data_IF_572057325972
#
_entry.id   IF_572057325972
#
_cell.length_a   1.000
_cell.length_b   1.000
_cell.length_c   1.000
_cell.angle_alpha   90.00
_cell.angle_beta   90.00
_cell.angle_gamma   90.00
#
_symmetry.space_group_name_H-M   'P 1'
#
loop_
_entity.id
_entity.type
_entity.pdbx_description
1 polymer ?
#
# COMPACT_ATOMS: atom_id res chain seq x y z
N UNK A 1 29.02 -17.25 -2.02
CA UNK A 1 27.81 -17.28 -0.89
C UNK A 1 28.35 -17.90 0.16
N UNK A 2 27.29 -17.36 1.23
CA UNK A 2 27.11 -17.79 3.06
C UNK A 2 26.58 -18.93 2.95
N UNK A 3 27.62 -20.36 3.56
CA UNK A 3 26.85 -21.34 3.90
C UNK A 3 26.22 -21.56 5.00
N UNK A 4 26.19 -20.71 6.28
CA UNK A 4 25.51 -20.69 7.00
C UNK A 4 25.35 -18.87 7.88
N UNK A 5 24.63 -18.70 9.00
CA UNK A 5 24.63 -17.98 9.63
C UNK A 5 26.05 -17.15 9.93
N UNK A 6 26.58 -18.35 10.17
CA UNK A 6 28.31 -17.84 10.79
C UNK A 6 28.68 -17.09 9.93
N UNK A 7 28.96 -17.88 8.52
CA UNK A 7 29.96 -17.67 7.45
C UNK A 7 28.76 -16.43 6.73
N UNK A 8 27.59 -16.23 7.10
CA UNK A 8 27.20 -15.10 6.81
C UNK A 8 27.62 -13.65 7.04
N UNK A 9 28.03 -13.84 8.87
CA UNK A 9 28.13 -12.65 9.38
C UNK A 9 29.77 -12.80 9.39
N UNK A 10 30.65 -13.74 8.93
CA UNK A 10 31.60 -13.53 8.55
C UNK A 10 32.11 -12.54 7.73
N UNK A 11 31.51 -12.67 6.47
CA UNK A 11 31.60 -12.37 5.27
C UNK A 11 31.64 -10.36 5.55
N UNK A 12 30.62 -10.20 6.24
CA UNK A 12 30.33 -9.30 6.30
C UNK A 12 31.34 -8.55 7.51
N UNK A 13 31.55 -8.74 8.58
CA UNK A 13 32.68 -8.45 8.89
C UNK A 13 34.08 -8.56 8.30
N UNK A 14 34.03 -9.27 7.51
CA UNK A 14 35.77 -9.17 6.92
C UNK A 14 35.56 -7.99 5.97
N UNK A 15 34.35 -7.04 5.69
CA UNK A 15 34.38 -6.04 4.79
C UNK A 15 34.47 -4.88 5.61
N UNK A 16 34.15 -5.08 6.71
CA UNK A 16 34.41 -3.87 7.55
C UNK A 16 35.83 -3.65 7.54
N UNK A 17 36.45 -2.09 7.51
CA UNK A 17 37.47 -1.92 7.73
C UNK A 17 38.65 -2.68 9.19
N UNK A 18 39.79 -3.30 8.98
CA UNK A 18 40.91 -4.12 10.00
C UNK A 18 41.03 -3.11 10.93
N UNK A 19 41.13 -1.61 11.25
CA UNK A 19 41.68 -0.97 12.03
C UNK A 19 41.12 -0.98 13.40
N UNK A 20 39.66 -1.14 13.29
CA UNK A 20 39.34 -0.48 14.47
C UNK A 20 39.47 -2.35 15.16
N UNK A 21 39.97 -2.17 16.76
CA UNK A 21 40.08 -3.31 17.71
C UNK A 21 38.78 -3.89 18.02
N UNK A 22 37.79 -3.16 18.06
CA UNK A 22 36.85 -4.08 18.34
C UNK A 22 35.81 -4.31 17.46
N UNK A 23 36.33 -3.86 16.01
CA UNK A 23 35.68 -5.20 14.82
C UNK A 23 36.93 -6.32 14.83
N UNK A 24 38.03 -6.35 15.38
CA UNK A 24 39.41 -7.72 15.12
C UNK A 24 38.43 -8.57 16.74
N UNK A 25 37.82 -7.85 17.62
CA UNK A 25 37.31 -8.68 18.53
C UNK A 25 36.17 -9.51 18.38
N UNK A 26 35.20 -8.66 17.28
CA UNK A 26 33.99 -9.12 17.28
C UNK A 26 34.08 -10.48 16.37
N UNK A 27 35.21 -9.85 15.11
CA UNK A 27 35.15 -11.22 14.28
C UNK A 27 35.86 -12.18 14.93
N UNK A 28 36.72 -12.40 16.25
CA UNK A 28 37.36 -13.30 16.97
C UNK A 28 35.88 -14.18 17.61
N UNK A 29 35.19 -13.09 18.03
CA UNK A 29 33.53 -13.78 18.66
C UNK A 29 33.01 -14.63 17.82
N UNK A 30 32.39 -14.00 16.48
CA UNK A 30 32.06 -14.76 15.91
C UNK A 30 33.01 -16.28 15.44
N UNK A 31 33.98 -15.99 14.88
CA UNK A 31 35.39 -17.48 14.72
C UNK A 31 35.23 -18.55 15.76
N UNK A 32 35.54 -18.09 17.19
CA UNK A 32 36.27 -18.82 18.19
C UNK A 32 34.97 -19.44 18.76
N UNK A 33 33.92 -18.37 19.38
CA UNK A 33 32.89 -18.39 20.64
C UNK A 33 31.50 -18.23 20.05
N UNK A 34 31.68 -18.97 18.68
CA UNK A 34 30.06 -18.62 18.03
C UNK A 34 29.07 -19.40 19.24
N UNK A 35 29.47 -20.57 19.01
CA UNK A 35 28.12 -21.58 20.06
C UNK A 35 28.13 -20.65 21.49
N UNK A 36 28.59 -20.50 21.98
CA UNK A 36 28.81 -19.35 23.19
C UNK A 36 28.15 -18.18 23.12
N UNK A 37 28.50 -17.23 22.47
CA UNK A 37 27.42 -16.40 21.87
C UNK A 37 26.11 -16.68 21.26
N UNK A 38 25.77 -18.07 20.80
CA UNK A 38 24.27 -18.11 20.57
C UNK A 38 23.64 -18.45 21.69
N UNK A 39 24.19 -19.09 22.91
CA UNK A 39 23.53 -19.42 23.96
C UNK A 39 23.79 -18.17 25.06
N UNK A 40 24.47 -17.18 24.54
CA UNK A 40 24.32 -15.76 25.38
C UNK A 40 25.26 -15.82 26.86
N UNK A 41 26.44 -16.76 27.01
CA UNK A 41 27.56 -16.98 27.46
C UNK A 41 28.35 -15.69 27.81
N UNK A 42 28.05 -14.54 28.00
CA UNK A 42 28.98 -13.71 27.56
C UNK A 42 30.18 -13.17 28.65
N UNK A 43 29.43 -13.62 30.51
CA UNK A 43 30.59 -13.65 31.07
C UNK A 43 32.04 -14.62 30.56
N UNK A 44 31.28 -15.66 30.12
CA UNK A 44 32.41 -16.53 29.81
C UNK A 44 33.28 -16.19 28.59
N UNK A 45 32.66 -15.54 27.36
CA UNK A 45 33.46 -14.51 26.57
C UNK A 45 34.28 -13.63 27.09
N UNK A 46 33.57 -12.75 27.91
CA UNK A 46 34.43 -11.85 28.65
C UNK A 46 36.04 -12.01 29.11
N UNK A 47 35.83 -13.34 29.81
CA UNK A 47 36.74 -13.68 30.55
C UNK A 47 37.73 -14.26 29.71
N UNK A 48 37.42 -14.71 28.84
CA UNK A 48 38.23 -15.69 27.61
C UNK A 48 38.89 -15.06 27.18
N UNK A 49 38.36 -13.51 26.55
CA UNK A 49 38.91 -12.62 25.71
C UNK A 49 39.75 -11.76 26.37
N UNK A 50 39.77 -11.57 27.84
CA UNK A 50 40.04 -10.63 28.44
C UNK A 50 40.30 -9.26 28.28
N UNK A 51 38.60 -9.12 28.10
CA UNK A 51 38.11 -7.39 27.97
C UNK A 51 37.25 -6.99 29.49
N UNK A 52 37.65 -5.69 29.33
CA UNK A 52 36.17 -5.24 29.69
C UNK A 52 34.91 -5.20 29.97
N UNK A 53 33.70 -5.22 30.62
CA UNK A 53 32.44 -5.35 30.12
C UNK A 53 31.81 -4.17 28.83
N UNK A 54 32.72 -2.96 29.32
CA UNK A 54 32.38 -1.70 28.08
C UNK A 54 33.39 -1.99 26.41
N UNK A 55 34.00 -2.24 26.65
CA UNK A 55 34.17 -3.29 25.32
C UNK A 55 33.92 -3.92 24.82
N UNK A 56 33.25 -5.09 25.80
CA UNK A 56 32.49 -6.14 25.05
C UNK A 56 30.69 -5.57 24.64
N UNK A 57 30.25 -4.60 24.88
CA UNK A 57 29.69 -3.66 24.83
C UNK A 57 29.58 -3.45 23.60
N UNK A 58 30.84 -2.69 23.01
CA UNK A 58 30.87 -1.87 21.64
C UNK A 58 30.82 -2.91 20.91
N UNK A 59 31.29 -4.20 20.98
CA UNK A 59 31.63 -5.46 20.12
C UNK A 59 30.09 -5.67 20.15
N UNK A 60 29.53 -6.19 21.00
CA UNK A 60 27.68 -6.51 20.72
C UNK A 60 27.08 -5.52 19.76
N UNK A 61 27.09 -4.42 19.44
CA UNK A 61 26.63 -3.19 19.07
C UNK A 61 27.42 -3.19 17.60
N UNK A 62 28.42 -3.81 17.75
CA UNK A 62 29.16 -4.17 16.41
C UNK A 62 28.31 -5.01 15.38
N UNK A 63 28.31 -6.22 16.21
CA UNK A 63 27.68 -7.79 15.77
C UNK A 63 26.38 -7.63 15.86
N UNK A 64 25.49 -7.03 16.21
CA UNK A 64 24.15 -6.01 15.98
C UNK A 64 23.58 -5.37 15.00
N UNK A 65 24.84 -4.93 14.66
CA UNK A 65 23.99 -3.74 13.50
C UNK A 65 24.76 -4.78 11.90
N UNK A 66 24.88 -6.27 12.24
CA UNK A 66 25.45 -6.92 11.08
C UNK A 66 24.00 -7.43 10.66
N UNK A 67 24.00 -7.40 9.39
CA UNK A 67 22.40 -8.40 8.87
C UNK A 67 22.31 -9.59 8.66
N UNK A 68 21.65 -10.24 9.38
CA UNK A 68 21.65 -12.08 9.53
C UNK A 68 20.95 -12.36 8.02
N UNK A 69 20.14 -11.37 7.47
CA UNK A 69 19.70 -11.94 6.06
C UNK A 69 19.79 -11.05 4.78
N UNK A 70 21.50 -10.87 4.57
CA UNK A 70 21.56 -9.97 3.10
C UNK A 70 21.10 -10.45 2.38
N UNK A 71 20.27 -11.50 1.63
CA UNK A 71 19.70 -11.66 0.82
C UNK A 71 17.91 -10.84 0.48
N UNK A 72 17.98 -11.18 1.51
CA UNK A 72 16.61 -9.85 1.98
C UNK A 72 17.68 -8.51 1.90
N UNK A 73 17.80 -8.18 0.74
CA UNK A 73 18.28 -6.79 0.43
C UNK A 73 17.50 -5.39 1.63
N UNK A 74 18.34 -4.81 1.74
CA UNK A 74 17.39 -3.54 2.07
C UNK A 74 16.53 -3.60 1.11
N UNK A 75 15.04 -4.35 1.40
CA UNK A 75 13.79 -3.71 1.02
C UNK A 75 13.46 -2.34 1.64
N UNK A 76 14.52 -1.46 1.57
CA UNK A 76 13.15 -0.17 0.85
C UNK A 76 12.69 -0.45 0.27
N UNK A 77 11.82 -0.77 1.04
CA UNK A 77 10.28 -0.94 0.10
C UNK A 77 10.03 0.56 -0.21
N UNK A 78 10.92 0.58 -1.10
CA UNK A 78 10.49 1.16 -2.84
C UNK A 78 9.88 -0.32 -3.12
N UNK A 79 8.45 -0.36 -2.51
CA UNK A 79 7.39 -1.50 -2.80
C UNK A 79 7.67 -0.57 -4.09
N UNK A 80 8.47 -1.06 -5.42
CA UNK A 80 8.01 -1.35 -6.99
C UNK A 80 6.61 -1.97 -7.37
N UNK A 81 5.57 -1.34 -6.22
CA UNK A 81 4.42 -1.57 -6.26
C UNK A 81 4.16 -0.75 -6.86
N UNK A 82 3.58 -1.31 -8.75
CA UNK A 82 2.89 -0.72 -9.63
C UNK A 82 2.22 0.20 -8.79
N UNK A 83 1.89 1.14 -8.78
CA UNK A 83 0.48 1.43 -7.91
C UNK A 83 -0.05 2.17 -9.11
N UNK A 84 -1.26 1.48 -9.25
CA UNK A 84 -2.39 1.79 -10.32
C UNK A 84 -2.84 2.70 -9.97
N UNK A 85 -2.79 4.03 -10.41
CA UNK A 85 -3.82 5.21 -10.13
C UNK A 85 -5.26 4.89 -10.01
N UNK A 86 -6.11 5.34 -9.29
CA UNK A 86 -7.47 4.56 -9.43
C UNK A 86 -8.00 6.07 -10.11
N UNK A 87 -7.75 7.49 -10.16
CA UNK A 87 -7.74 8.79 -10.81
C UNK A 87 -6.54 8.90 -12.37
N UNK A 88 -7.08 10.01 -12.31
CA UNK A 88 -6.13 10.57 -13.76
C UNK A 88 -6.21 11.96 -14.22
N UNK A 89 -5.63 12.70 -13.57
CA UNK A 89 -5.32 13.91 -13.32
C UNK A 89 -4.44 14.66 -14.18
N UNK A 90 -5.60 15.59 -15.12
CA UNK A 90 -4.38 16.40 -15.91
C UNK A 90 -5.03 17.99 -16.42
N UNK A 91 -3.89 18.65 -16.75
CA UNK A 91 -4.44 20.12 -16.82
C UNK A 91 -4.23 20.45 -18.56
N UNK A 92 -5.28 20.77 -19.03
CA UNK A 92 -5.73 21.37 -20.35
C UNK A 92 -7.34 21.96 -20.94
N UNK A 93 -6.79 22.79 -21.64
CA UNK A 93 -7.88 23.74 -21.89
C UNK A 93 -8.07 24.70 -20.58
N UNK A 94 -6.76 25.02 -20.29
CA UNK A 94 -6.65 26.16 -18.78
C UNK A 94 -7.92 25.43 -17.69
N UNK A 95 -7.91 24.37 -17.74
CA UNK A 95 -9.06 23.59 -16.69
C UNK A 95 -8.37 22.46 -16.50
N UNK A 96 -8.48 22.03 -15.15
CA UNK A 96 -7.88 20.50 -14.45
C UNK A 96 -9.11 19.78 -14.51
N UNK A 97 -8.73 18.79 -15.70
CA UNK A 97 -9.65 17.27 -15.62
C UNK A 97 -9.37 16.47 -15.37
N UNK A 98 -9.75 15.35 -15.13
CA UNK A 98 -9.87 14.02 -14.24
C UNK A 98 -10.63 12.99 -14.83
N UNK A 99 -10.36 11.55 -15.02
CA UNK A 99 -11.31 10.42 -15.15
C UNK A 99 -10.39 9.43 -14.18
N UNK A 100 -11.83 8.55 -14.19
CA UNK A 100 -11.76 7.28 -13.40
C UNK A 100 -10.76 6.57 -14.50
N UNK A 101 -9.59 5.22 -13.29
CA UNK A 101 -9.00 4.79 -14.72
C UNK A 101 -10.27 3.68 -15.13
N UNK A 102 -9.45 3.80 -16.62
CA UNK A 102 -10.95 2.80 -16.97
C UNK A 102 -10.27 1.10 -16.60
N UNK A 103 -9.70 0.66 -15.71
CA UNK A 103 -9.89 -0.22 -15.22
C UNK A 103 -10.96 -0.55 -13.79
N UNK A 104 -11.59 0.36 -13.97
CA UNK A 104 -12.88 0.98 -12.70
C UNK A 104 -14.08 1.03 -13.74
N UNK A 105 -13.77 1.35 -15.06
CA UNK A 105 -14.77 1.81 -15.87
C UNK A 105 -15.27 0.31 -16.73
N UNK A 106 -15.85 -0.74 -15.56
CA UNK A 106 -16.62 -2.40 -16.07
C UNK A 106 -18.22 -1.66 -16.67
N UNK A 107 -18.29 -1.71 -17.68
CA UNK A 107 -19.52 -2.02 -18.36
C UNK A 107 -20.47 -3.01 -18.04
N UNK A 108 -20.42 -2.84 -16.37
CA UNK A 108 -21.49 -4.15 -16.45
C UNK A 108 -23.37 -4.00 -16.44
N UNK A 109 -23.42 -4.92 -17.13
CA UNK A 109 -24.87 -5.91 -17.43
C UNK A 109 -25.56 -6.85 -17.01
N UNK A 110 -26.76 -7.08 -16.41
CA UNK A 110 -27.24 -8.09 -16.79
C UNK A 110 -27.73 -8.83 -17.72
N UNK A 111 -27.19 -9.90 -17.72
CA UNK A 111 -27.16 -11.07 -18.33
C UNK A 111 -28.12 -10.69 -19.53
N UNK A 112 -28.22 -10.50 -20.59
CA UNK A 112 -29.21 -10.62 -21.51
C UNK A 112 -30.26 -11.94 -21.66
N UNK A 113 -29.37 -13.01 -22.06
CA UNK A 113 -29.60 -14.50 -22.19
C UNK A 113 -30.73 -14.41 -20.97
N UNK A 114 -30.27 -14.28 -19.77
CA UNK A 114 -31.35 -14.51 -18.43
C UNK A 114 -32.64 -13.66 -18.39
N UNK A 115 -32.19 -12.93 -19.11
CA UNK A 115 -33.69 -11.53 -19.12
C UNK A 115 -34.51 -12.51 -20.35
N UNK A 116 -34.14 -12.64 -21.40
CA UNK A 116 -34.54 -13.52 -22.61
C UNK A 116 -35.60 -14.70 -21.99
N UNK A 117 -34.73 -15.44 -21.45
CA UNK A 117 -34.82 -16.96 -20.53
C UNK A 117 -36.39 -16.52 -19.81
N UNK A 118 -36.00 -15.67 -18.89
CA UNK A 118 -37.51 -15.32 -17.31
C UNK A 118 -38.19 -14.77 -18.85
N UNK A 119 -38.56 -13.81 -19.94
CA UNK A 119 -39.75 -13.80 -20.34
C UNK A 119 -40.47 -14.92 -21.23
N UNK A 120 -39.21 -15.78 -21.73
CA UNK A 120 -40.17 -16.81 -22.48
C UNK A 120 -40.75 -17.66 -21.47
N UNK A 121 -40.25 -17.86 -20.21
CA UNK A 121 -41.21 -18.94 -19.38
C UNK A 121 -42.12 -18.25 -18.48
N UNK A 122 -42.31 -17.20 -18.60
CA UNK A 122 -43.81 -16.50 -17.77
C UNK A 122 -44.87 -16.18 -19.32
N UNK A 123 -44.61 -16.47 -20.83
CA UNK A 123 -44.97 -17.14 -21.96
C UNK A 123 -46.08 -18.11 -21.71
N UNK A 124 -44.89 -19.26 -20.98
CA UNK A 124 -45.72 -20.79 -20.87
C UNK A 124 -46.73 -21.20 -20.49
N UNK A 125 -47.41 -21.72 -20.80
CA UNK A 125 -48.57 -22.06 -20.43
C UNK A 125 -48.78 -23.22 -19.22
N UNK A 126 -47.18 -24.01 -19.18
CA UNK A 126 -47.13 -24.75 -17.74
C UNK A 126 -46.07 -24.07 -17.31
N UNK A 127 -46.30 -23.23 -16.54
CA UNK A 127 -44.96 -22.54 -15.96
C UNK A 127 -43.99 -22.86 -14.47
N UNK A 128 -42.91 -23.24 -14.77
CA UNK A 128 -42.26 -23.59 -13.58
C UNK A 128 -41.84 -22.25 -12.45
N UNK A 129 -42.87 -22.03 -11.83
CA UNK A 129 -42.96 -21.45 -10.17
C UNK A 129 -41.59 -20.73 -9.86
N UNK A 130 -40.99 -22.20 -9.68
CA UNK A 130 -39.38 -21.86 -9.02
C UNK A 130 -38.54 -21.89 -9.81
N UNK A 131 -38.49 -21.92 -10.95
CA UNK A 131 -37.42 -21.77 -11.83
C UNK A 131 -37.48 -20.15 -12.35
N UNK A 132 -38.58 -19.53 -12.44
CA UNK A 132 -39.23 -18.08 -12.97
C UNK A 132 -39.13 -17.17 -11.54
N UNK A 133 -39.26 -17.90 -10.46
CA UNK A 133 -38.88 -17.12 -9.03
C UNK A 133 -37.53 -16.84 -8.82
N UNK A 134 -36.44 -18.13 -9.11
CA UNK A 134 -35.12 -17.98 -9.13
C UNK A 134 -34.52 -17.07 -9.99
N UNK A 135 -34.99 -16.94 -10.76
CA UNK A 135 -34.39 -16.55 -11.94
C UNK A 135 -34.49 -14.72 -11.66
N UNK A 136 -35.99 -14.21 -11.59
CA UNK A 136 -35.78 -12.83 -11.04
C UNK A 136 -35.40 -12.26 -9.62
N UNK A 137 -35.41 -13.12 -8.65
CA UNK A 137 -33.65 -13.01 -7.48
C UNK A 137 -32.45 -12.84 -8.25
N UNK A 138 -32.22 -13.28 -9.25
CA UNK A 138 -30.80 -13.53 -9.46
C UNK A 138 -30.66 -11.87 -10.68
N UNK A 139 -31.84 -11.71 -11.23
CA UNK A 139 -32.02 -10.70 -11.90
C UNK A 139 -32.01 -9.34 -11.28
N UNK A 140 -32.92 -9.59 -10.40
CA UNK A 140 -33.10 -8.37 -9.16
C UNK A 140 -31.21 -8.13 -8.21
N UNK A 141 -30.77 -8.87 -7.90
CA UNK A 141 -29.40 -8.98 -7.21
C UNK A 141 -28.66 -8.42 -7.82
N UNK A 142 -28.45 -8.83 -9.39
CA UNK A 142 -27.28 -8.40 -10.47
C UNK A 142 -27.91 -6.90 -10.71
N UNK A 143 -28.96 -6.45 -10.79
CA UNK A 143 -29.79 -5.09 -11.09
C UNK A 143 -28.91 -4.29 -9.37
N UNK A 144 -28.97 -4.87 -8.61
CA UNK A 144 -29.25 -3.88 -7.12
C UNK A 144 -27.82 -3.85 -7.38
N UNK A 145 -27.00 -4.67 -7.44
CA UNK A 145 -25.43 -4.54 -7.56
C UNK A 145 -24.69 -3.61 -8.91
N UNK A 146 -25.27 -3.79 -9.74
CA UNK A 146 -24.91 -2.91 -10.79
C UNK A 146 -25.19 -1.15 -10.18
N UNK A 147 -26.10 -0.74 -9.76
CA UNK A 147 -26.81 0.28 -8.92
C UNK A 147 -26.03 0.63 -7.62
N UNK A 148 -25.88 -0.45 -7.06
CA UNK A 148 -24.28 0.08 -5.72
C UNK A 148 -22.99 -0.02 -6.30
N UNK A 149 -22.69 -0.31 -7.37
CA UNK A 149 -21.45 0.04 -8.26
C UNK A 149 -21.33 1.33 -8.37
N UNK A 150 -22.79 1.38 -9.66
CA UNK A 150 -21.88 3.15 -10.46
C UNK A 150 -22.67 4.05 -9.21
N UNK A 151 -23.47 4.20 -8.12
CA UNK A 151 -23.81 5.25 -7.07
C UNK A 151 -21.98 5.46 -6.38
N UNK A 152 -21.17 3.82 -6.10
CA UNK A 152 -19.80 3.84 -5.43
C UNK A 152 -19.10 5.05 -6.98
N UNK A 153 -19.00 5.09 -7.71
CA UNK A 153 -18.31 5.95 -9.01
C UNK A 153 -18.73 7.22 -9.07
N UNK A 154 -20.38 7.12 -9.09
CA UNK A 154 -20.56 8.40 -8.83
C UNK A 154 -19.96 9.63 -7.61
N UNK A 155 -19.90 8.82 -6.53
CA UNK A 155 -19.68 9.57 -4.94
C UNK A 155 -17.93 9.61 -5.44
N UNK A 156 -17.01 8.15 -6.09
CA UNK A 156 -16.12 8.78 -5.76
C UNK A 156 -15.29 10.09 -6.83
N UNK A 157 -16.46 10.44 -8.06
CA UNK A 157 -16.25 11.42 -8.98
C UNK A 157 -16.33 12.84 -8.30
N UNK A 158 -17.35 12.40 -7.46
CA UNK A 158 -17.92 13.74 -6.64
C UNK A 158 -16.98 14.05 -5.59
N UNK A 159 -16.49 13.39 -5.27
CA UNK A 159 -14.99 13.73 -3.92
C UNK A 159 -14.05 13.80 -4.40
N UNK A 160 -13.61 13.77 -5.86
CA UNK A 160 -12.66 14.13 -6.56
C UNK A 160 -12.43 15.73 -7.21
N UNK A 161 -13.41 15.93 -7.81
CA UNK A 161 -14.12 16.71 -8.24
C UNK A 161 -13.91 18.19 -6.92
N UNK A 162 -14.32 17.68 -6.18
CA UNK A 162 -14.70 18.39 -4.49
C UNK A 162 -12.86 18.98 -4.13
N UNK A 163 -12.23 17.89 -4.78
CA UNK A 163 -10.43 17.79 -3.64
C UNK A 163 -10.01 18.93 -4.77
N UNK A 164 -10.11 18.63 -6.37
CA UNK A 164 -10.05 19.32 -7.25
C UNK A 164 -9.95 21.50 -6.95
N UNK A 165 -11.51 21.13 -6.84
CA UNK A 165 -11.91 22.69 -6.38
C UNK A 165 -11.20 23.51 -5.59
N UNK A 166 -10.96 22.43 -4.52
CA UNK A 166 -10.25 23.42 -3.30
C UNK A 166 -8.52 23.15 -3.52
N UNK A 167 -8.33 22.43 -4.48
CA UNK A 167 -6.60 22.42 -4.58
C UNK A 167 -5.88 22.50 -5.74
N UNK A 168 -7.31 23.61 -6.32
CA UNK A 168 -7.19 23.67 -8.12
C UNK A 168 -5.26 24.36 -7.91
N UNK A 169 -5.25 25.14 -7.25
CA UNK A 169 -3.91 26.06 -7.31
C UNK A 169 -2.74 25.20 -7.35
N UNK A 170 -2.85 24.31 -6.97
CA UNK A 170 -1.86 22.54 -6.48
C UNK A 170 -1.71 22.21 -7.60
N UNK A 171 -2.96 21.49 -8.34
CA UNK A 171 -3.13 20.87 -9.31
C UNK A 171 -2.29 21.48 -10.73
N UNK A 172 -2.74 22.56 -10.81
CA UNK A 172 -2.00 23.52 -12.48
C UNK A 172 -0.57 23.97 -12.19
N UNK A 173 0.07 23.79 -10.98
CA UNK A 173 1.36 24.48 -10.85
C UNK A 173 2.60 23.38 -10.46
N UNK A 174 1.74 22.41 -9.84
CA UNK A 174 2.77 21.25 -9.03
C UNK A 174 3.41 21.83 -7.55
N UNK A 175 3.29 22.82 -7.27
CA UNK A 175 4.00 23.39 -6.59
C UNK A 175 3.66 23.13 -4.92
N UNK A 176 4.67 22.43 -3.79
CA UNK A 176 4.17 21.98 -2.37
C UNK A 176 3.79 23.69 -2.15
N UNK A 177 4.29 24.37 -2.68
CA UNK A 177 3.86 26.10 -1.92
C UNK A 177 2.53 26.31 -2.32
N UNK A 178 1.28 25.95 -3.12
CA UNK A 178 0.35 26.23 -3.71
C UNK A 178 -0.68 25.07 -2.72
N UNK A 179 -0.03 24.31 -2.13
CA UNK A 179 -1.00 23.12 -1.17
C UNK A 179 -1.60 24.07 -0.41
N UNK A 180 -2.73 23.94 0.08
CA UNK A 180 -3.95 24.04 0.90
C UNK A 180 -4.02 23.13 2.27
N UNK A 181 -4.32 23.63 3.25
CA UNK A 181 -4.52 22.35 4.28
C UNK A 181 -6.17 21.99 4.07
N UNK A 182 -6.21 21.50 3.58
CA UNK A 182 -7.65 20.62 3.27
C UNK A 182 -8.38 19.27 4.72
N UNK A 183 -9.23 19.75 5.01
CA UNK A 183 -9.96 18.94 6.19
C UNK A 183 -11.38 18.07 6.02
N UNK A 184 -11.62 16.99 6.29
CA UNK A 184 -12.60 15.96 5.73
C UNK A 184 -14.49 17.37 5.63
N UNK A 185 -13.81 18.00 6.84
CA UNK A 185 -15.30 19.25 6.90
C UNK A 185 -15.56 19.82 5.48
N UNK A 186 -14.56 20.59 4.89
CA UNK A 186 -14.46 21.15 4.12
C UNK A 186 -15.56 20.32 2.60
N UNK A 187 -14.71 19.25 2.27
CA UNK A 187 -15.49 18.25 1.54
C UNK A 187 -17.26 17.80 1.62
N UNK A 188 -17.12 17.49 3.18
CA UNK A 188 -18.21 17.53 3.85
C UNK A 188 -19.23 18.78 3.01
N UNK A 189 -19.08 20.00 3.29
CA UNK A 189 -19.93 21.24 3.04
C UNK A 189 -20.12 21.19 1.19
N UNK A 190 -19.13 20.79 0.65
CA UNK A 190 -19.56 20.72 -0.86
C UNK A 190 -20.55 19.62 -1.17
N UNK A 191 -20.01 18.04 -0.99
CA UNK A 191 -20.86 16.95 -1.14
C UNK A 191 -22.17 16.41 -0.57
N UNK A 192 -22.21 17.24 0.62
CA UNK A 192 -23.07 16.46 1.36
C UNK A 192 -22.69 15.64 2.36
N UNK A 193 -21.74 14.75 1.91
CA UNK A 193 -21.10 13.17 1.92
C UNK A 193 -20.55 13.49 3.43
N UNK A 194 -21.12 12.15 4.37
CA UNK A 194 -20.52 12.14 5.40
C UNK A 194 -18.81 12.14 5.65
N UNK A 195 -18.56 12.11 6.98
CA UNK A 195 -16.99 12.23 6.87
C UNK A 195 -16.28 10.98 7.10
N UNK A 196 -17.25 10.35 7.37
CA UNK A 196 -16.61 8.63 7.43
C UNK A 196 -17.05 8.52 6.14
N UNK A 197 -17.87 8.45 5.35
CA UNK A 197 -17.85 8.02 3.82
C UNK A 197 -16.96 8.87 2.85
N UNK A 198 -16.52 9.83 3.16
CA UNK A 198 -15.39 10.74 3.00
C UNK A 198 -13.95 9.65 3.10
N UNK A 199 -13.58 9.74 4.09
CA UNK A 199 -12.69 9.02 4.34
C UNK A 199 -12.11 7.61 4.46
N UNK A 200 -13.73 6.93 4.06
CA UNK A 200 -13.61 5.36 3.76
C UNK A 200 -13.39 5.52 2.13
N UNK A 201 -13.62 6.27 1.05
CA UNK A 201 -13.21 6.59 -0.06
C UNK A 201 -12.68 7.09 -0.52
N UNK A 202 -11.98 8.23 0.18
CA UNK A 202 -9.89 8.28 -0.02
C UNK A 202 -9.23 7.23 0.39
N UNK A 203 -9.40 6.81 1.12
CA UNK A 203 -8.74 6.01 1.84
C UNK A 203 -7.70 4.44 0.47
N UNK A 204 -6.79 4.68 0.70
CA UNK A 204 -5.87 3.48 -0.02
C UNK A 204 -6.17 3.90 -1.39
N UNK A 205 -6.52 5.19 -2.07
CA UNK A 205 -6.81 5.58 -3.19
C UNK A 205 -5.57 6.69 -3.44
N UNK A 206 -5.41 6.18 -4.92
CA UNK A 206 -4.41 7.28 -5.52
C UNK A 206 -4.59 7.98 -7.04
N UNK A 207 -3.77 8.97 -6.94
CA UNK A 207 -4.39 10.16 -8.35
C UNK A 207 -2.79 10.15 -8.93
N UNK A 208 -2.93 9.98 -10.32
CA UNK A 208 -2.06 10.29 -11.18
C UNK A 208 -2.12 11.92 -11.51
N UNK A 209 -1.15 12.45 -11.71
CA UNK A 209 -1.22 13.58 -11.99
C UNK A 209 0.37 13.68 -12.73
N UNK A 210 0.30 14.97 -13.78
CA UNK A 210 1.58 15.30 -14.71
C UNK A 210 2.80 15.34 -14.14
N UNK A 211 2.88 16.00 -12.17
CA UNK A 211 3.98 15.64 -11.41
C UNK A 211 4.35 14.49 -10.64
N UNK A 212 3.23 13.48 -10.60
CA UNK A 212 3.32 12.43 -9.73
C UNK A 212 2.29 11.50 -9.30
N UNK A 213 2.46 10.42 -8.59
CA UNK A 213 0.92 10.10 -8.17
C UNK A 213 1.37 10.35 -6.58
N UNK A 214 -0.14 10.43 -6.17
CA UNK A 214 -0.09 10.83 -4.69
C UNK A 214 -1.35 9.71 -4.35
N UNK A 215 -1.49 9.45 -2.79
CA UNK A 215 -2.68 8.96 -2.24
C UNK A 215 -3.63 10.22 -2.04
N UNK A 216 -5.11 10.48 -2.04
CA UNK A 216 -5.97 10.87 -2.33
C UNK A 216 -6.02 11.16 -0.33
N UNK A 217 -5.54 10.29 0.38
CA UNK A 217 -5.16 10.83 1.86
C UNK A 217 -4.23 11.78 2.33
N UNK A 218 -3.39 11.65 1.02
CA UNK A 218 -2.22 13.23 1.43
C UNK A 218 -2.51 14.31 1.01
N UNK A 219 -3.93 14.48 0.77
CA UNK A 219 -4.32 15.71 0.24
C UNK A 219 -4.97 16.14 1.80
N UNK A 220 -5.31 15.33 2.46
CA UNK A 220 -5.87 15.95 4.07
C UNK A 220 -5.04 16.20 4.66
N UNK A 221 -5.37 16.99 5.31
CA UNK A 221 -4.26 17.62 7.02
C UNK A 221 -5.04 16.95 8.19
N UNK A 222 -4.35 16.32 9.29
CA UNK A 222 -4.91 16.07 10.31
C UNK A 222 -4.97 17.16 11.27
#
# INVERSE_FOLDING_TARGET
>A
AAVDLQDCLMLQINRMSSENPDTMLAKRVIKDYWNSFIHKQYDFIIKRLEVDSETFERVLKIIQSLNPYPGYGEENEIENSYILPDFIVWYADKEVKFSLNKQYKRNLSVNADGIRMLADLEKKEHRDEKTIQFLKEKIEKAGLFIEAFKKREETLNTIMQAIISLQYDYFVAGEKSKFKPLKYEDIKKITGFTESTISRMVNKKYAQTHFGTFKLKDFFSY
#
